data_IF_971571717228
#
_entry.id   IF_971571717228
#
_cell.length_a   1.000
_cell.length_b   1.000
_cell.length_c   1.000
_cell.angle_alpha   90.00
_cell.angle_beta   90.00
_cell.angle_gamma   90.00
#
_symmetry.space_group_name_H-M   'P 1'
#
loop_
_entity.id
_entity.type
_entity.pdbx_description
1 polymer ?
#
# COMPACT_ATOMS: atom_id res chain seq x y z
N UNK A 1 -27.91 25.86 37.75
CA UNK A 1 -26.81 25.82 37.17
C UNK A 1 -26.52 24.37 36.51
N UNK A 2 -27.18 24.28 35.51
CA UNK A 2 -26.73 22.71 34.42
C UNK A 2 -25.61 22.92 33.89
N UNK A 3 -24.96 21.98 33.87
CA UNK A 3 -24.05 22.24 32.91
C UNK A 3 -24.26 21.14 31.55
N UNK A 4 -24.48 21.68 30.42
CA UNK A 4 -24.63 21.15 29.56
C UNK A 4 -23.01 19.70 29.15
N UNK A 5 -23.21 18.78 29.36
CA UNK A 5 -22.17 18.06 29.14
C UNK A 5 -23.10 17.09 27.41
N UNK A 6 -22.78 17.08 26.44
CA UNK A 6 -23.12 16.72 25.15
C UNK A 6 -22.37 16.79 24.07
N UNK A 7 -22.71 15.65 23.40
CA UNK A 7 -22.44 15.64 22.27
C UNK A 7 -20.69 15.44 21.47
N UNK A 8 -19.82 15.02 22.15
CA UNK A 8 -18.44 14.87 21.00
C UNK A 8 -18.18 13.72 20.76
N UNK A 9 -19.19 12.78 21.01
CA UNK A 9 -18.90 10.54 20.98
C UNK A 9 -19.84 10.57 19.50
N UNK A 10 -20.80 11.05 18.85
CA UNK A 10 -21.44 10.44 17.83
C UNK A 10 -20.71 11.18 16.28
N UNK A 11 -19.73 12.61 16.45
CA UNK A 11 -19.47 12.93 15.11
C UNK A 11 -18.10 12.05 14.54
N UNK A 12 -17.38 11.50 15.58
CA UNK A 12 -15.76 10.64 15.05
C UNK A 12 -16.04 9.88 14.19
N UNK A 13 -16.96 8.79 14.95
CA UNK A 13 -17.33 7.80 13.89
C UNK A 13 -17.99 7.61 12.66
N UNK A 14 -18.79 8.71 12.72
CA UNK A 14 -19.13 8.93 11.24
C UNK A 14 -18.60 9.59 10.45
N UNK A 15 -17.93 10.65 10.63
CA UNK A 15 -16.70 11.11 10.04
C UNK A 15 -15.26 10.31 9.64
N UNK A 16 -14.94 9.43 10.28
CA UNK A 16 -14.50 8.17 10.37
C UNK A 16 -14.70 7.56 9.09
N UNK A 17 -16.01 6.94 8.97
CA UNK A 17 -16.33 6.18 8.30
C UNK A 17 -16.62 6.66 6.30
N UNK A 18 -16.64 8.42 6.44
CA UNK A 18 -16.60 8.93 5.43
C UNK A 18 -15.75 9.30 4.57
N UNK A 19 -14.51 8.99 5.33
CA UNK A 19 -13.13 9.13 4.59
C UNK A 19 -12.68 7.89 4.62
N UNK A 20 -13.03 6.62 5.14
CA UNK A 20 -12.36 5.59 4.95
C UNK A 20 -13.49 5.08 3.60
N UNK A 21 -14.82 5.52 3.19
CA UNK A 21 -15.51 5.42 1.80
C UNK A 21 -14.66 5.95 0.89
N UNK A 22 -14.45 7.21 1.19
CA UNK A 22 -13.87 8.33 -0.29
C UNK A 22 -12.51 7.77 -0.59
N UNK A 23 -11.36 7.07 -0.05
CA UNK A 23 -10.40 6.62 0.01
C UNK A 23 -10.76 5.09 -0.92
N UNK A 24 -11.23 4.56 -0.14
CA UNK A 24 -12.04 3.16 -1.16
C UNK A 24 -12.49 3.18 -2.08
N UNK A 25 -13.59 4.04 -2.30
CA UNK A 25 -14.25 4.40 -3.21
C UNK A 25 -13.61 5.30 -4.64
N UNK A 26 -12.38 6.15 -4.53
CA UNK A 26 -11.79 6.72 -5.26
C UNK A 26 -10.72 5.89 -5.83
N UNK A 27 -10.13 4.43 -4.92
CA UNK A 27 -9.15 3.97 -5.44
C UNK A 27 -9.73 2.58 -6.27
N UNK A 28 -10.88 1.84 -6.13
CA UNK A 28 -11.50 1.07 -6.42
C UNK A 28 -13.03 1.27 -7.27
N UNK A 29 -13.46 2.48 -7.72
CA UNK A 29 -14.64 2.65 -8.51
C UNK A 29 -13.95 4.15 -9.19
N UNK A 30 -13.25 4.96 -8.52
CA UNK A 30 -13.29 5.90 -9.91
C UNK A 30 -11.83 5.59 -10.48
N UNK A 31 -10.85 5.01 -9.93
CA UNK A 31 -9.71 4.69 -10.55
C UNK A 31 -9.38 3.41 -11.49
N UNK A 32 -9.32 3.84 -13.12
CA UNK A 32 -9.45 2.63 -13.72
C UNK A 32 -8.12 1.81 -13.56
N UNK A 33 -7.96 0.98 -13.61
CA UNK A 33 -6.88 -0.56 -13.26
C UNK A 33 -5.76 0.20 -13.73
N UNK A 34 -5.65 0.40 -14.81
CA UNK A 34 -4.28 0.67 -15.75
C UNK A 34 -4.05 1.94 -15.22
N UNK A 35 -4.34 3.09 -14.77
CA UNK A 35 -3.69 4.04 -13.68
C UNK A 35 -3.35 3.79 -12.50
N UNK A 36 -3.62 2.64 -11.71
CA UNK A 36 -2.80 2.34 -11.00
C UNK A 36 -1.33 1.83 -10.59
N UNK A 37 -1.23 1.34 -11.85
CA UNK A 37 0.31 0.92 -12.10
C UNK A 37 1.31 1.66 -13.04
N UNK A 38 0.58 2.76 -13.26
CA UNK A 38 1.33 3.73 -14.56
C UNK A 38 1.68 4.98 -13.64
N UNK A 39 2.96 5.91 -14.12
CA UNK A 39 3.56 6.82 -13.89
C UNK A 39 2.45 8.36 -14.59
N UNK A 40 1.67 8.43 -14.14
CA UNK A 40 0.92 9.89 -14.28
C UNK A 40 1.19 10.97 -12.93
N UNK A 41 1.71 11.68 -13.86
CA UNK A 41 1.73 13.30 -13.58
C UNK A 41 0.56 13.81 -13.23
N UNK A 42 -0.24 13.77 -13.91
CA UNK A 42 -1.77 14.37 -13.68
C UNK A 42 -2.67 13.76 -12.49
N UNK A 43 -2.66 12.35 -12.32
CA UNK A 43 -3.08 11.81 -11.70
C UNK A 43 -2.37 11.70 -10.06
N UNK A 44 -1.08 11.73 -10.06
CA UNK A 44 -0.24 12.43 -9.24
C UNK A 44 -0.97 13.71 -8.09
N UNK A 45 -1.12 14.51 -8.76
CA UNK A 45 -1.71 15.82 -8.26
C UNK A 45 -3.10 15.84 -8.17
N UNK A 46 -3.76 14.59 -8.71
CA UNK A 46 -5.20 14.19 -8.14
C UNK A 46 -5.57 13.93 -6.59
N UNK A 47 -4.57 12.76 -6.61
CA UNK A 47 -4.13 11.92 -5.44
C UNK A 47 -3.49 12.82 -4.42
N UNK A 48 -2.79 14.11 -4.81
CA UNK A 48 -2.20 14.85 -3.58
C UNK A 48 -2.88 16.34 -2.92
N UNK A 49 -3.88 16.49 -3.96
CA UNK A 49 -5.32 17.37 -3.97
C UNK A 49 -6.39 16.99 -2.74
N UNK A 50 -6.37 15.41 -2.92
CA UNK A 50 -7.51 14.54 -1.97
C UNK A 50 -7.07 14.49 -1.02
N UNK A 51 -5.96 13.73 -1.23
CA UNK A 51 -5.80 12.77 0.06
C UNK A 51 -4.18 13.10 0.62
N UNK A 52 -3.80 13.88 1.11
CA UNK A 52 -2.57 14.67 1.29
C UNK A 52 -2.79 14.66 2.59
N UNK A 53 -3.41 15.25 3.19
CA UNK A 53 -3.89 15.54 4.79
C UNK A 53 -4.46 14.41 5.19
N UNK A 54 -5.39 13.27 4.58
CA UNK A 54 -5.38 12.07 5.24
C UNK A 54 -4.18 10.79 5.15
N UNK A 55 -3.15 11.07 4.20
CA UNK A 55 -2.12 10.20 4.65
C UNK A 55 -1.12 10.99 5.35
N UNK A 56 -0.82 12.32 5.68
CA UNK A 56 -0.03 12.82 6.56
C UNK A 56 -0.82 12.18 8.51
N UNK A 57 -1.96 12.21 8.29
CA UNK A 57 -2.46 11.94 9.88
C UNK A 57 -2.42 10.31 9.78
N UNK A 58 -2.35 9.50 8.50
CA UNK A 58 -2.28 8.25 8.96
C UNK A 58 -0.48 8.06 9.43
N UNK A 59 0.42 8.84 8.26
CA UNK A 59 1.71 8.60 8.73
C UNK A 59 2.09 9.25 10.43
N UNK A 60 1.25 10.01 10.92
CA UNK A 60 1.82 10.53 12.68
C UNK A 60 0.75 9.69 13.30
N UNK A 61 0.56 8.46 13.03
CA UNK A 61 -0.88 7.36 13.66
C UNK A 61 -1.84 8.12 14.42
N UNK A 62 -2.37 8.82 13.50
CA UNK A 62 -3.49 9.55 13.93
C UNK A 62 -4.76 9.18 13.44
N UNK A 63 -4.79 7.90 12.42
CA UNK A 63 -6.20 7.54 11.65
C UNK A 63 -5.85 5.62 12.45
N UNK A 64 -4.70 5.36 13.51
CA UNK A 64 -4.78 4.22 13.98
C UNK A 64 -5.64 3.15 14.69
N UNK A 65 -6.77 3.89 14.89
CA UNK A 65 -8.33 3.61 15.45
C UNK A 65 -9.30 2.89 13.91
N UNK A 66 -8.26 2.79 12.88
CA UNK A 66 -8.96 2.77 12.01
C UNK A 66 -8.90 1.15 11.58
N UNK A 67 -7.81 0.95 12.44
CA UNK A 67 -7.04 -0.90 12.46
C UNK A 67 -8.19 -0.97 12.91
N UNK A 68 -9.07 -1.26 13.80
CA UNK A 68 -10.19 -1.96 14.21
C UNK A 68 -10.85 -2.90 13.00
N UNK A 69 -10.92 -2.04 12.19
CA UNK A 69 -12.59 -2.45 10.93
C UNK A 69 -11.39 -2.77 9.77
N UNK A 70 -11.90 -3.85 8.97
CA UNK A 70 -11.29 -4.18 7.68
C UNK A 70 -11.32 -3.33 7.01
N UNK A 71 -12.32 -2.40 6.10
CA UNK A 71 -12.32 -1.20 5.50
C UNK A 71 -11.09 -0.23 6.30
N UNK A 72 -11.07 -0.09 7.13
CA UNK A 72 -10.27 1.04 8.04
C UNK A 72 -8.93 0.78 7.53
N UNK A 73 -8.57 -0.66 7.80
CA UNK A 73 -7.20 -1.46 7.29
C UNK A 73 -7.08 -1.09 6.08
N UNK A 74 -7.92 -1.91 5.09
CA UNK A 74 -7.63 -1.66 3.68
C UNK A 74 -7.56 0.23 3.37
N UNK A 75 -7.97 0.99 4.04
CA UNK A 75 -7.88 2.44 3.41
C UNK A 75 -6.55 2.79 4.02
N UNK A 76 -5.58 2.25 4.94
CA UNK A 76 -4.76 2.74 5.72
C UNK A 76 -3.68 2.16 4.36
N UNK A 77 -3.75 1.10 4.67
CA UNK A 77 -3.11 0.31 3.71
C UNK A 77 -2.71 1.23 2.18
N UNK A 78 -3.94 1.58 1.33
CA UNK A 78 -4.27 2.36 0.28
C UNK A 78 -3.68 3.81 0.33
N UNK A 79 -3.66 4.61 1.53
CA UNK A 79 -3.07 5.26 2.16
C UNK A 79 -1.64 5.49 1.99
N UNK A 80 -0.78 4.32 2.53
CA UNK A 80 0.71 4.40 3.38
C UNK A 80 1.35 3.80 2.33
N UNK A 81 1.15 2.46 1.53
CA UNK A 81 1.53 2.13 0.24
C UNK A 81 1.61 2.92 -0.82
N UNK A 82 -0.07 2.65 -1.15
CA UNK A 82 -0.32 3.15 -2.96
C UNK A 82 -0.40 4.66 -3.00
N UNK A 83 -0.86 5.29 -2.03
CA UNK A 83 -0.62 6.66 -2.74
C UNK A 83 0.62 7.53 -1.94
N UNK A 84 1.20 6.68 -1.01
CA UNK A 84 2.62 7.33 -0.84
C UNK A 84 3.71 7.40 -2.45
N UNK A 85 3.54 6.32 -2.90
CA UNK A 85 4.15 6.31 -4.23
C UNK A 85 3.65 7.35 -5.33
N UNK A 86 2.59 7.89 -4.93
CA UNK A 86 2.07 8.56 -6.20
C UNK A 86 2.85 10.51 -5.42
N UNK A 87 2.55 10.15 -4.39
CA UNK A 87 2.59 11.81 -3.34
C UNK A 87 4.28 12.25 -3.41
N UNK A 88 5.04 11.50 -3.16
CA UNK A 88 6.33 11.38 -3.12
C UNK A 88 7.23 10.65 -4.03
N UNK A 89 6.78 10.91 -5.77
CA UNK A 89 7.68 10.36 -6.58
C UNK A 89 9.34 10.57 -6.55
N UNK A 90 10.22 10.30 -6.74
CA UNK A 90 11.33 10.29 -6.76
C UNK A 90 11.85 10.77 -5.31
N UNK A 91 11.31 10.32 -4.46
CA UNK A 91 11.96 10.64 -2.89
C UNK A 91 12.02 9.19 -2.46
N UNK A 92 12.89 9.60 -1.18
CA UNK A 92 12.76 8.44 0.12
C UNK A 92 11.55 8.43 0.67
N UNK A 93 10.63 9.34 0.77
CA UNK A 93 9.46 9.36 1.42
C UNK A 93 8.47 8.33 1.20
N UNK A 94 8.29 8.02 -0.41
CA UNK A 94 7.89 7.20 -0.81
C UNK A 94 7.51 5.83 -0.19
N UNK A 95 8.33 5.89 0.65
CA UNK A 95 9.21 3.98 1.46
C UNK A 95 9.23 4.50 2.43
N UNK A 96 8.44 5.26 3.36
CA UNK A 96 8.90 5.84 4.85
C UNK A 96 7.81 4.71 5.38
N UNK A 97 6.87 4.63 5.07
CA UNK A 97 5.80 3.78 5.63
C UNK A 97 5.41 3.02 5.34
N UNK A 98 6.28 2.08 4.56
CA UNK A 98 6.34 0.72 4.23
C UNK A 98 6.19 -0.51 5.09
N UNK A 99 7.03 -0.24 6.45
CA UNK A 99 6.73 -1.27 7.46
C UNK A 99 5.38 -0.75 8.35
N UNK A 100 5.08 0.37 8.42
CA UNK A 100 3.49 0.79 9.13
C UNK A 100 2.84 0.23 8.31
N UNK A 101 2.62 0.02 6.87
CA UNK A 101 1.78 -0.66 5.84
C UNK A 101 1.77 -1.93 5.91
N UNK A 102 2.73 -2.61 6.02
CA UNK A 102 3.15 -3.70 6.55
C UNK A 102 2.46 -4.59 7.94
N UNK A 103 2.90 -3.87 8.67
CA UNK A 103 1.64 -3.74 10.20
C UNK A 103 0.47 -3.97 10.13
N UNK A 104 -0.38 -3.21 9.17
CA UNK A 104 -1.70 -3.19 9.50
C UNK A 104 -1.83 -4.58 8.21
N UNK A 105 -1.11 -4.86 7.18
CA UNK A 105 -1.61 -6.09 6.83
C UNK A 105 -1.44 -7.37 8.00
N UNK A 106 -0.44 -7.54 8.82
CA UNK A 106 -0.49 -8.60 9.95
C UNK A 106 -1.62 -8.48 10.82
N UNK A 107 -2.19 -7.38 10.87
CA UNK A 107 -3.64 -7.18 11.91
C UNK A 107 -4.36 -7.96 10.72
N UNK A 108 -4.58 -7.44 9.45
CA UNK A 108 -5.34 -7.96 8.55
C UNK A 108 -5.50 -9.49 8.25
N UNK A 109 -4.17 -10.25 8.62
CA UNK A 109 -4.11 -11.43 8.56
C UNK A 109 -4.68 -12.27 9.83
N UNK A 110 -4.29 -11.37 10.92
CA UNK A 110 -4.43 -12.15 12.01
C UNK A 110 -6.20 -12.39 12.63
N UNK A 111 -6.84 -10.74 12.08
CA UNK A 111 -8.71 -10.92 12.15
C UNK A 111 -9.35 -11.59 10.82
N UNK A 112 -8.27 -12.42 10.09
CA UNK A 112 -9.00 -12.85 9.39
C UNK A 112 -9.71 -11.88 7.96
N UNK A 113 -9.05 -9.97 8.35
CA UNK A 113 -10.07 -9.51 7.09
C UNK A 113 -9.79 -9.82 6.10
N UNK A 114 -8.98 -10.78 5.72
CA UNK A 114 -8.96 -11.04 3.94
C UNK A 114 -10.26 -11.28 3.36
N UNK A 115 -11.06 -12.60 4.35
CA UNK A 115 -12.21 -13.02 4.22
C UNK A 115 -13.42 -12.51 3.48
N UNK A 116 -13.32 -11.02 3.93
CA UNK A 116 -14.64 -10.00 4.03
C UNK A 116 -14.12 -9.27 2.74
N UNK A 117 -12.99 -9.43 1.89
CA UNK A 117 -12.46 -8.53 0.75
C UNK A 117 -12.82 -9.08 -0.17
N UNK A 118 -13.43 -8.49 -1.59
CA UNK A 118 -13.20 -9.06 -2.68
C UNK A 118 -11.50 -9.15 -3.24
N UNK A 119 -11.50 -9.98 -4.64
CA UNK A 119 -10.30 -10.19 -5.30
C UNK A 119 -9.36 -9.25 -4.98
N UNK A 120 -9.80 -7.85 -6.15
CA UNK A 120 -9.42 -6.23 -6.30
C UNK A 120 -8.29 -6.14 -5.06
N UNK A 121 -9.38 -6.07 -3.49
CA UNK A 121 -9.10 -5.50 -2.46
C UNK A 121 -7.89 -6.19 -1.74
N UNK A 122 -7.90 -7.77 -2.32
CA UNK A 122 -7.16 -8.84 -1.81
C UNK A 122 -5.61 -8.52 -1.78
N UNK A 123 -5.61 -8.15 -3.59
CA UNK A 123 -4.34 -7.91 -4.26
C UNK A 123 -3.88 -6.69 -3.05
N UNK A 124 -4.50 -5.54 -3.29
CA UNK A 124 -3.55 -4.40 -3.08
C UNK A 124 -3.56 -4.05 -1.50
N UNK A 125 -4.26 -5.36 -0.81
CA UNK A 125 -3.77 -5.46 0.89
C UNK A 125 -2.65 -6.71 0.98
N UNK A 126 -2.10 -7.63 -0.06
CA UNK A 126 -1.20 -8.34 0.08
C UNK A 126 -0.06 -7.41 -0.90
N UNK A 127 -0.17 -6.34 -1.52
CA UNK A 127 1.45 -5.49 -1.99
C UNK A 127 2.41 -5.17 -0.81
N UNK A 128 2.19 -4.89 0.63
CA UNK A 128 2.97 -4.35 1.16
C UNK A 128 4.22 -5.57 1.82
N UNK A 129 3.56 -6.65 1.61
CA UNK A 129 4.60 -7.93 1.66
C UNK A 129 5.25 -7.95 0.33
N UNK A 130 4.77 -7.84 -1.17
CA UNK A 130 5.79 -7.60 -2.29
C UNK A 130 6.93 -6.34 -2.18
N UNK A 131 6.00 -5.47 -1.30
CA UNK A 131 7.28 -3.87 -1.73
C UNK A 131 8.27 -4.07 -0.40
N UNK A 132 8.42 -5.29 0.69
CA UNK A 132 9.39 -5.38 1.87
C UNK A 132 10.63 -6.31 1.27
N UNK A 133 11.34 -5.98 1.59
CA UNK A 133 12.88 -5.84 1.32
C UNK A 133 13.04 -7.38 2.09
N UNK A 134 12.29 -8.17 2.31
CA UNK A 134 12.56 -9.24 3.37
C UNK A 134 12.05 -10.43 2.50
N UNK A 135 12.69 -11.42 2.10
CA UNK A 135 12.57 -12.64 1.72
C UNK A 135 11.64 -13.76 1.95
N UNK A 136 10.82 -13.82 3.34
CA UNK A 136 9.96 -14.16 4.16
C UNK A 136 8.79 -13.86 3.68
N UNK A 137 8.70 -12.24 3.87
CA UNK A 137 7.70 -11.69 3.23
C UNK A 137 7.17 -11.84 2.25
N UNK A 138 7.94 -12.36 0.88
CA UNK A 138 7.85 -12.78 -0.35
C UNK A 138 7.26 -14.03 -0.31
N UNK A 139 8.07 -14.80 0.38
CA UNK A 139 7.23 -16.30 0.22
C UNK A 139 5.86 -16.40 1.53
N UNK A 140 5.52 -15.76 1.95
CA UNK A 140 3.83 -15.28 3.11
C UNK A 140 3.48 -14.91 1.77
N UNK A 141 3.62 -14.35 0.65
CA UNK A 141 2.96 -13.28 0.11
C UNK A 141 2.22 -14.05 -1.36
N UNK A 142 3.37 -15.66 -1.35
CA UNK A 142 2.85 -16.16 -1.94
C UNK A 142 1.82 -17.59 -1.21
N UNK A 143 2.10 -17.82 -0.50
CA UNK A 143 1.18 -18.39 0.18
C UNK A 143 -0.38 -18.26 0.38
N UNK A 144 -0.20 -16.56 0.86
CA UNK A 144 -1.70 -15.78 0.60
C UNK A 144 -2.41 -15.34 -0.50
N UNK A 145 -1.18 -15.73 -2.20
CA UNK A 145 -1.54 -15.43 -2.97
C UNK A 145 -2.45 -16.85 -3.44
N UNK A 146 -1.91 -18.25 -3.03
CA UNK A 146 -2.39 -19.53 -3.84
C UNK A 146 -4.10 -19.44 -2.74
N UNK A 147 -4.29 -18.86 -1.51
CA UNK A 147 -5.22 -19.34 -0.60
C UNK A 147 -6.56 -18.00 -1.60
N UNK A 148 -5.77 -16.65 -1.70
CA UNK A 148 -6.79 -15.85 -1.85
C UNK A 148 -6.98 -14.91 -3.02
N UNK A 149 -6.18 -15.03 -4.04
CA UNK A 149 -6.50 -14.70 -5.20
C UNK A 149 -6.36 -15.86 -6.51
N UNK A 150 -6.39 -17.04 -5.81
CA UNK A 150 -6.50 -18.05 -7.15
C UNK A 150 -7.84 -18.04 -8.27
N UNK A 151 -8.53 -17.38 -7.70
CA UNK A 151 -9.82 -16.95 -8.98
C UNK A 151 -9.83 -15.70 -9.76
N UNK A 152 -8.43 -14.63 -8.97
CA UNK A 152 -8.34 -13.53 -10.30
C UNK A 152 -8.19 -13.34 -11.47
N UNK A 153 -9.04 -12.56 -12.02
CA UNK A 153 -8.79 -12.72 -13.31
C UNK A 153 -7.33 -12.64 -14.14
N UNK A 154 -6.37 -11.50 -13.25
CA UNK A 154 -4.84 -11.50 -13.83
C UNK A 154 -4.05 -11.80 -13.17
N UNK A 155 -4.46 -13.54 -12.74
CA UNK A 155 -3.38 -14.25 -11.91
C UNK A 155 -2.37 -14.39 -12.17
N UNK A 156 -2.40 -14.74 -13.29
CA UNK A 156 -0.86 -14.90 -14.21
C UNK A 156 -0.19 -13.79 -14.23
N UNK A 157 -0.54 -12.48 -14.55
CA UNK A 157 -0.09 -11.12 -14.77
C UNK A 157 0.60 -10.92 -13.38
N UNK A 158 -0.14 -10.99 -11.94
CA UNK A 158 0.35 -10.84 -10.91
C UNK A 158 1.40 -11.30 -10.54
N UNK A 159 0.94 -13.33 -10.73
CA UNK A 159 2.54 -14.05 -10.25
C UNK A 159 3.40 -13.47 -10.85
N UNK A 160 3.38 -13.27 -12.45
CA UNK A 160 4.67 -12.48 -13.13
C UNK A 160 5.12 -12.06 -12.44
N UNK A 161 4.85 -10.46 -11.97
CA UNK A 161 4.78 -9.39 -11.55
C UNK A 161 5.90 -9.67 -10.22
N UNK A 162 4.74 -10.51 -9.21
CA UNK A 162 5.71 -10.86 -8.00
C UNK A 162 6.98 -11.39 -7.85
N UNK A 163 7.21 -12.60 -9.24
CA UNK A 163 7.98 -13.64 -9.60
C UNK A 163 9.19 -12.27 -10.02
N UNK A 164 8.87 -11.56 -10.34
CA UNK A 164 9.92 -10.38 -10.82
C UNK A 164 10.63 -9.62 -9.72
N UNK A 165 9.72 -9.06 -9.02
CA UNK A 165 9.83 -8.82 -7.36
C UNK A 165 11.03 -9.74 -6.51
N UNK A 166 10.45 -10.62 -6.60
CA UNK A 166 11.24 -11.78 -5.82
C UNK A 166 12.53 -12.17 -6.08
N UNK A 167 12.62 -12.23 -7.71
CA UNK A 167 14.01 -12.45 -8.18
C UNK A 167 15.34 -11.29 -7.18
N UNK A 168 14.58 -10.29 -8.08
CA UNK A 168 15.67 -9.21 -7.53
C UNK A 168 15.73 -9.03 -5.53
N UNK A 169 14.79 -9.42 -5.20
CA UNK A 169 14.85 -9.51 -3.38
C UNK A 169 15.85 -10.63 -3.38
N UNK A 170 16.05 -11.84 -4.10
CA UNK A 170 16.80 -12.80 -3.44
C UNK A 170 18.33 -12.61 -4.04
N UNK A 171 18.42 -12.05 -5.28
CA UNK A 171 19.90 -11.41 -5.87
C UNK A 171 20.24 -10.29 -5.21
N UNK A 172 19.62 -9.51 -4.95
CA UNK A 172 20.20 -7.79 -4.01
C UNK A 172 19.78 -7.91 -2.56
N UNK A 173 18.72 -8.46 -1.77
CA UNK A 173 18.52 -8.57 -0.66
C UNK A 173 17.72 -7.36 -0.23
N UNK A 174 17.48 -6.38 -1.85
CA UNK A 174 17.05 -5.48 -1.26
C UNK A 174 16.82 -4.59 -2.54
N UNK A 175 15.60 -3.66 -3.23
CA UNK A 175 15.36 -3.40 -4.42
C UNK A 175 16.22 -1.84 -4.53
N UNK A 176 17.50 -2.26 -5.56
CA UNK A 176 18.43 -1.23 -6.34
C UNK A 176 17.66 0.27 -6.55
N UNK A 177 16.58 -0.12 -7.25
CA UNK A 177 15.79 1.40 -7.74
C UNK A 177 15.53 2.29 -6.44
N UNK A 178 15.49 1.75 -5.60
CA UNK A 178 15.26 3.07 -4.18
C UNK A 178 16.48 3.02 -3.55
N UNK A 179 17.89 2.70 -4.40
CA UNK A 179 19.51 3.40 -3.95
C UNK A 179 19.31 4.96 -3.72
N UNK A 180 19.14 5.49 -4.66
CA UNK A 180 19.61 7.11 -4.86
C UNK A 180 18.83 7.73 -3.72
N UNK A 181 17.26 7.41 -3.63
CA UNK A 181 16.23 7.75 -3.23
C UNK A 181 16.39 7.55 -1.48
N UNK A 182 16.89 6.97 -1.10
CA UNK A 182 17.02 6.30 0.40
C UNK A 182 18.20 6.67 0.50
N UNK A 183 19.34 7.36 -0.23
CA UNK A 183 21.12 7.55 -0.09
C UNK A 183 21.24 6.21 0.48
N UNK A 184 21.40 5.11 -0.37
CA UNK A 184 22.21 3.79 -0.50
C UNK A 184 23.16 3.75 -1.42
N UNK A 185 24.38 3.51 -1.51
CA UNK A 185 25.39 2.68 -2.31
C UNK A 185 25.05 1.76 -3.17
N UNK A 186 24.68 2.59 -3.89
CA UNK A 186 24.52 0.80 -5.59
C UNK A 186 25.85 0.06 -5.58
N UNK A 187 25.96 -1.26 -6.08
CA UNK A 187 27.09 -2.24 -5.63
C UNK A 187 27.26 -2.23 -7.73
N UNK A 188 28.11 -2.73 -8.47
CA UNK A 188 28.84 -2.08 -10.23
C UNK A 188 27.15 -3.70 -10.26
N UNK A 189 27.05 -4.41 -9.94
CA UNK A 189 26.00 -5.34 -10.24
C UNK A 189 24.39 -4.91 -10.40
N UNK A 190 24.39 -3.91 -9.04
CA UNK A 190 22.97 -3.49 -8.48
C UNK A 190 23.33 -2.11 -10.01
N UNK A 191 23.77 -1.38 -10.12
CA UNK A 191 24.22 -0.47 -11.58
C UNK A 191 23.74 -0.90 -12.75
N UNK A 192 24.45 -2.43 -13.27
CA UNK A 192 24.58 -3.02 -14.29
C UNK A 192 23.12 -3.34 -14.79
N UNK A 193 21.93 -3.78 -13.42
CA UNK A 193 20.50 -4.21 -13.12
C UNK A 193 19.77 -2.85 -13.60
N UNK A 194 20.62 -1.85 -12.95
CA UNK A 194 19.39 -0.46 -13.10
C UNK A 194 19.44 -0.09 -14.45
N UNK A 195 20.19 -0.55 -15.69
CA UNK A 195 20.43 0.06 -16.83
C UNK A 195 19.67 -1.28 -17.51
N UNK A 196 19.23 -2.07 -17.16
CA UNK A 196 18.46 -2.77 -18.06
C UNK A 196 16.70 -3.09 -17.94
N UNK A 197 15.82 -3.16 -19.23
CA UNK A 197 14.74 -2.98 -19.22
C UNK A 197 14.01 -3.61 -17.72
N UNK A 198 12.75 -2.74 -17.26
CA UNK A 198 12.18 -3.45 -16.09
C UNK A 198 13.03 -3.50 -15.08
N UNK A 199 13.85 -3.05 -15.22
CA UNK A 199 14.56 -2.36 -13.32
C UNK A 199 13.94 -2.00 -12.03
N UNK A 200 12.50 -0.94 -12.59
CA UNK A 200 11.70 -0.44 -11.64
C UNK A 200 10.28 -0.40 -11.57
N UNK A 201 9.47 -0.37 -10.57
CA UNK A 201 8.24 -0.71 -10.62
C UNK A 201 7.40 0.63 -9.93
#
# INVERSE_FOLDING_TARGET
>A
MLQSSGHRVTERPLNMNLKIKKILYFWFVETPDEKKFQKDFKFDQVIKGRFLNDYELASQNKLDDWQDTDRGCLALIILLDQFSRNLFRESGKAFEQDEKSRSVLLKIIANNFLDKMNESERLFALLPLIHSESISDHEKAYELMEKYLKNHSDLEKIKKSWLDHTAVIKKFGRYPHRNKVLNRVSSDDEVEFLNSPNSSW
#
